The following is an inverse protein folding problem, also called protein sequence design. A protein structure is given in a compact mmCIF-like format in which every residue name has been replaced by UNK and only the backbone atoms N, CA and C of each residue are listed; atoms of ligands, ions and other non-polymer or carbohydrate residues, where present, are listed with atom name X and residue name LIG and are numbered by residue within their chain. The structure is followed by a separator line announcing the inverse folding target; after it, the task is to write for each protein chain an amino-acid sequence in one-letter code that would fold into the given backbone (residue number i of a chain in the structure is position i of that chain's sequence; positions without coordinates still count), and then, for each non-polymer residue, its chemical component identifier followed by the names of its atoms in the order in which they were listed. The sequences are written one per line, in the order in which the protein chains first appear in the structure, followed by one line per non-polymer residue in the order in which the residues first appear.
data_IF_728173733704
#
_entry.id   IF_728173733704
#
_cell.length_a   1.000
_cell.length_b   1.000
_cell.length_c   1.000
_cell.angle_alpha   90.00
_cell.angle_beta   90.00
_cell.angle_gamma   90.00
#
_symmetry.space_group_name_H-M   'P 1'
#
loop_
_entity.id
_entity.type
_entity.pdbx_description
1 polymer ?
#
# COMPACT_ATOMS: atom_id res chain seq x y z
N UNK A 1 -22.65 -1.99 -22.10
CA UNK A 1 -22.26 -0.96 -21.27
C UNK A 1 -21.37 -1.10 -20.09
N UNK A 2 -19.79 -1.06 -20.47
CA UNK A 2 -19.04 -1.02 -19.27
C UNK A 2 -19.26 -0.49 -18.27
N UNK A 3 -19.62 -0.59 -17.23
CA UNK A 3 -19.42 0.01 -15.74
C UNK A 3 -18.04 1.10 -15.66
N UNK A 4 -17.68 1.96 -15.91
CA UNK A 4 -16.79 2.47 -15.97
C UNK A 4 -16.26 2.44 -14.22
N UNK A 5 -15.77 1.53 -13.77
CA UNK A 5 -15.46 2.02 -12.58
C UNK A 5 -14.03 1.94 -12.62
N UNK A 6 -13.90 3.81 -12.13
CA UNK A 6 -12.46 3.84 -12.57
C UNK A 6 -11.55 3.02 -11.07
N UNK A 7 -10.60 2.48 -11.19
CA UNK A 7 -9.66 2.06 -10.35
C UNK A 7 -9.40 2.68 -9.05
N UNK A 8 -9.94 1.91 -7.93
CA UNK A 8 -9.40 2.41 -6.56
C UNK A 8 -7.62 2.42 -6.40
N UNK A 9 -7.40 3.82 -5.53
CA UNK A 9 -6.20 3.76 -5.12
C UNK A 9 -6.03 3.83 -3.77
N UNK A 10 -5.05 2.76 -3.72
CA UNK A 10 -4.89 2.56 -2.10
C UNK A 10 -3.91 4.06 -1.50
N UNK A 11 -4.32 4.34 -0.43
CA UNK A 11 -3.93 5.61 0.35
C UNK A 11 -2.17 5.14 0.62
N UNK A 12 -1.67 4.20 0.90
CA UNK A 12 -0.17 3.36 1.19
C UNK A 12 0.61 3.94 -0.28
N UNK A 13 -0.20 3.93 -1.45
CA UNK A 13 0.47 4.77 -2.85
C UNK A 13 0.72 5.49 -2.92
N UNK A 14 -0.33 6.75 -2.23
CA UNK A 14 -0.32 8.02 -2.70
C UNK A 14 0.79 8.67 -1.29
N UNK A 15 0.14 8.10 -0.12
CA UNK A 15 0.96 8.80 1.29
C UNK A 15 2.22 8.00 1.86
N UNK A 16 2.96 6.99 1.02
CA UNK A 16 4.12 5.96 1.17
C UNK A 16 4.57 6.30 2.68
N UNK A 17 4.71 7.62 2.88
CA UNK A 17 5.98 8.37 3.70
C UNK A 17 5.30 7.94 5.47
N UNK A 18 3.98 8.03 5.22
CA UNK A 18 2.92 7.65 6.48
C UNK A 18 2.90 6.87 6.71
N UNK A 19 2.82 5.07 5.98
CA UNK A 19 2.26 4.90 6.33
C UNK A 19 4.25 3.09 6.58
N UNK A 20 5.17 3.80 5.88
CA UNK A 20 6.41 2.74 6.02
C UNK A 20 6.67 2.11 7.82
N UNK A 21 6.36 3.52 8.49
CA UNK A 21 6.65 2.84 10.19
C UNK A 21 5.74 2.91 10.78
N UNK A 22 4.37 3.02 10.54
CA UNK A 22 3.22 3.46 11.64
C UNK A 22 2.68 4.77 11.10
N UNK A 23 1.83 5.27 11.69
CA UNK A 23 1.23 6.26 10.44
C UNK A 23 1.75 7.43 11.30
N UNK A 24 2.56 8.03 10.94
CA UNK A 24 3.51 9.37 10.91
C UNK A 24 3.30 10.35 10.08
N UNK A 25 3.39 11.86 10.37
CA UNK A 25 3.73 12.93 10.03
C UNK A 25 4.39 12.60 8.56
N UNK A 26 3.20 13.27 7.41
CA UNK A 26 4.01 12.93 6.34
C UNK A 26 5.23 14.90 5.72
N UNK A 27 5.04 15.80 6.81
CA UNK A 27 5.83 16.81 6.64
C UNK A 27 7.19 16.40 6.81
N UNK A 28 8.15 17.76 6.17
CA UNK A 28 9.60 17.78 6.69
C UNK A 28 9.89 18.19 8.22
N UNK A 29 11.31 17.10 8.24
CA UNK A 29 11.70 18.01 9.72
C UNK A 29 12.41 18.91 9.17
N UNK A 30 12.71 19.32 10.34
CA UNK A 30 13.93 21.04 10.34
C UNK A 30 15.38 20.50 9.85
N UNK A 31 15.32 19.46 10.19
CA UNK A 31 16.83 19.03 9.53
C UNK A 31 16.43 18.66 8.39
N UNK A 32 17.49 19.02 7.27
CA UNK A 32 17.11 18.80 6.15
C UNK A 32 17.59 16.85 5.63
N UNK A 33 16.24 16.71 4.85
CA UNK A 33 15.97 15.04 4.26
C UNK A 33 15.78 14.18 5.29
N UNK A 34 14.99 14.38 6.06
CA UNK A 34 13.95 13.78 7.23
C UNK A 34 12.59 14.40 7.55
N UNK A 35 12.15 13.24 6.82
CA UNK A 35 10.29 13.52 7.57
C UNK A 35 10.28 13.54 8.66
N UNK A 36 9.12 13.99 9.13
CA UNK A 36 8.66 14.29 10.74
C UNK A 36 8.29 12.81 11.44
N UNK A 37 8.77 12.93 12.60
CA UNK A 37 8.92 11.86 13.24
C UNK A 37 7.66 11.33 13.98
N UNK A 38 6.79 12.66 14.21
CA UNK A 38 5.35 12.65 14.98
C UNK A 38 4.27 11.63 14.81
N UNK A 39 4.12 11.11 15.47
CA UNK A 39 2.96 9.81 15.30
C UNK A 39 1.42 10.76 15.30
N UNK A 40 0.82 9.93 14.44
CA UNK A 40 -0.52 10.91 14.22
C UNK A 40 -1.46 9.49 14.49
N UNK A 41 -2.13 10.01 15.45
CA UNK A 41 -3.46 9.25 15.72
C UNK A 41 -4.27 8.50 15.44
N UNK A 42 -4.33 7.47 15.93
CA UNK A 42 -5.57 6.37 15.07
C UNK A 42 -7.00 7.10 15.03
N UNK A 43 -7.58 7.92 15.43
CA UNK A 43 -8.93 8.71 15.17
C UNK A 43 -8.99 9.20 13.84
N UNK A 44 -7.26 10.49 13.51
CA UNK A 44 -7.01 10.83 12.48
C UNK A 44 -6.66 9.86 11.34
N UNK A 45 -6.38 9.15 11.31
CA UNK A 45 -5.96 7.98 10.57
C UNK A 45 -7.06 6.65 9.47
N UNK A 46 -8.00 7.26 10.99
CA UNK A 46 -9.28 6.32 10.53
C UNK A 46 -10.17 7.44 9.54
N UNK A 47 -10.27 8.47 9.82
CA UNK A 47 -10.64 9.57 9.26
C UNK A 47 -10.04 9.93 7.84
N UNK A 48 -8.86 9.88 7.53
CA UNK A 48 -8.04 9.97 6.47
C UNK A 48 -8.47 8.93 5.61
N UNK A 49 -8.65 7.67 6.12
CA UNK A 49 -9.20 6.23 5.83
C UNK A 49 -10.36 6.66 4.85
N UNK A 50 -11.27 7.28 5.43
CA UNK A 50 -12.92 7.28 5.38
C UNK A 50 -12.75 8.50 4.00
N UNK A 51 -11.90 9.37 4.66
CA UNK A 51 -11.86 10.45 3.03
C UNK A 51 -11.34 10.07 1.86
N UNK A 52 -10.41 8.64 1.75
CA UNK A 52 -10.01 8.26 0.73
C UNK A 52 -10.74 7.31 0.37
N UNK A 53 -11.56 6.78 1.12
CA UNK A 53 -12.52 5.28 0.11
C UNK A 53 -13.98 6.83 -0.55
N UNK A 54 -14.04 7.78 0.16
CA UNK A 54 -15.04 9.05 -0.74
C UNK A 54 -14.44 9.32 -1.65
N UNK A 55 -13.05 9.64 -1.76
CA UNK A 55 -12.04 10.03 -2.89
C UNK A 55 -12.26 8.93 -4.43
N UNK A 56 -12.45 7.44 -3.42
CA UNK A 56 -11.53 6.55 -4.29
C UNK A 56 -13.30 6.22 -4.92
N UNK A 57 -14.47 7.03 -4.42
CA UNK A 57 -15.82 6.94 -5.16
C UNK A 57 -16.11 7.48 -6.39
N UNK A 58 -15.16 8.95 -6.38
CA UNK A 58 -15.32 10.04 -7.20
C UNK A 58 -14.36 9.43 -9.00
N UNK A 59 -14.61 10.33 -9.90
CA UNK A 59 -13.83 9.15 -10.91
C UNK A 59 -12.46 9.82 -10.80
N UNK A 60 -11.60 9.05 -11.21
CA UNK A 60 -10.00 9.31 -11.15
C UNK A 60 -9.98 11.08 -11.33
N UNK A 61 -10.02 11.45 -12.90
CA UNK A 61 -9.96 12.70 -12.90
C UNK A 61 -10.54 13.60 -12.14
N UNK A 62 -11.20 13.70 -11.38
CA UNK A 62 -11.67 14.65 -10.64
C UNK A 62 -11.45 14.25 -8.85
N UNK A 63 -10.71 13.53 -8.89
CA UNK A 63 -9.87 13.36 -7.29
C UNK A 63 -9.00 14.53 -7.24
N UNK A 64 -8.09 14.88 -8.04
CA UNK A 64 -6.88 15.51 -7.90
C UNK A 64 -7.73 17.01 -7.42
N UNK A 65 -9.00 17.31 -7.61
CA UNK A 65 -9.33 18.55 -7.38
C UNK A 65 -10.05 18.54 -6.39
N UNK A 66 -10.66 17.62 -5.74
CA UNK A 66 -11.72 17.37 -4.68
C UNK A 66 -10.80 18.12 -3.63
N UNK A 67 -11.81 18.78 -2.57
CA UNK A 67 -11.73 19.56 -1.28
C UNK A 67 -11.79 18.40 -0.59
N UNK A 68 -11.88 17.00 -0.46
CA UNK A 68 -11.44 15.89 0.56
C UNK A 68 -10.30 15.79 0.42
N UNK A 69 -9.34 15.70 -0.58
CA UNK A 69 -8.19 15.23 -0.89
C UNK A 69 -7.50 16.34 0.23
N UNK A 70 -8.08 17.66 0.38
CA UNK A 70 -7.26 18.62 1.25
C UNK A 70 -7.30 18.25 2.57
N UNK A 71 -8.26 17.78 3.22
CA UNK A 71 -8.89 17.33 4.26
C UNK A 71 -7.72 15.98 4.56
N UNK A 72 -7.96 15.11 3.60
CA UNK A 72 -7.49 13.79 3.64
C UNK A 72 -5.63 13.92 4.13
N UNK A 73 -5.14 14.96 3.00
CA UNK A 73 -4.07 15.17 3.14
C UNK A 73 -3.33 16.17 4.38
N UNK A 74 -4.30 16.61 4.79
CA UNK A 74 -4.19 17.60 6.27
C UNK A 74 -4.23 16.91 7.70
N UNK A 75 -5.53 16.01 7.38
CA UNK A 75 -4.95 14.42 8.84
C UNK A 75 -3.81 13.97 8.84
N UNK A 76 -2.79 14.01 8.03
CA UNK A 76 -1.43 13.36 7.90
C UNK A 76 -0.44 14.23 8.70
N UNK A 77 -0.91 15.59 8.19
CA UNK A 77 0.28 16.46 8.94
C UNK A 77 -0.06 17.10 10.35
N UNK A 78 1.31 17.03 11.33
CA UNK A 78 1.04 17.28 12.54
C UNK A 78 1.12 18.95 12.94
N UNK A 79 0.19 19.34 13.73
CA UNK A 79 -0.05 20.90 13.63
C UNK A 79 1.44 22.03 13.47
N UNK A 80 2.03 21.64 13.50
CA UNK A 80 3.39 22.61 13.25
C UNK A 80 3.54 22.72 11.54
N UNK A 81 3.72 21.82 11.07
CA UNK A 81 3.88 21.25 9.45
C UNK A 81 2.21 21.25 8.90
N UNK A 82 1.26 21.49 9.11
CA UNK A 82 -0.05 22.36 8.82
C UNK A 82 0.37 23.34 8.02
N UNK A 83 1.01 24.88 8.54
CA UNK A 83 1.12 25.41 7.77
C UNK A 83 2.10 25.99 6.73
N UNK A 84 3.73 24.69 6.96
CA UNK A 84 4.70 25.10 6.00
C UNK A 84 4.24 24.13 5.10
N UNK A 85 4.06 22.51 5.12
CA UNK A 85 3.98 21.34 3.93
C UNK A 85 2.79 20.86 3.23
N UNK A 86 1.55 21.56 3.97
CA UNK A 86 0.36 20.99 3.12
C UNK A 86 0.48 21.57 2.15
N UNK A 87 0.83 22.48 1.39
CA UNK A 87 0.70 22.79 0.13
C UNK A 87 1.97 21.81 -0.81
N UNK A 88 3.08 22.03 -0.65
CA UNK A 88 3.69 20.69 -1.11
C UNK A 88 3.11 19.40 -1.37
N UNK A 89 2.65 18.97 -0.21
CA UNK A 89 2.13 17.38 0.05
C UNK A 89 1.02 17.19 -0.68
N UNK A 90 0.09 18.41 -0.62
CA UNK A 90 -0.85 17.79 -1.27
C UNK A 90 -0.74 18.18 -2.78
N UNK A 91 0.09 18.79 -3.54
CA UNK A 91 0.35 19.21 -4.76
C UNK A 91 1.10 17.45 -5.39
N UNK A 92 1.95 16.84 -4.65
CA UNK A 92 2.34 15.47 -4.28
C UNK A 92 1.40 14.36 -4.46
N UNK A 93 0.02 14.83 -3.58
CA UNK A 93 -0.44 13.80 -4.03
C UNK A 93 -1.29 13.71 -4.64
N UNK A 94 -1.71 15.18 -5.40
CA UNK A 94 -2.39 15.94 -6.66
C UNK A 94 -2.08 15.04 -8.12
N UNK A 95 -0.65 15.22 -7.90
CA UNK A 95 0.44 14.73 -8.95
C UNK A 95 -0.45 13.12 -9.10
N UNK A 96 -0.16 12.55 -8.32
CA UNK A 96 -0.39 10.93 -8.42
C UNK A 96 -1.85 10.57 -8.88
N UNK A 97 -2.89 11.22 -8.56
CA UNK A 97 -3.68 10.94 -8.64
C UNK A 97 -3.77 11.81 -10.29
N UNK A 98 -3.63 12.51 -10.84
CA UNK A 98 -3.19 12.85 -12.44
C UNK A 98 -2.32 12.00 -13.27
N UNK A 99 -1.26 11.32 -12.76
CA UNK A 99 -0.57 10.32 -12.95
C UNK A 99 -1.26 9.15 -13.48
N UNK A 100 -2.29 8.48 -12.14
CA UNK A 100 -3.17 7.16 -12.10
C UNK A 100 -4.51 7.35 -13.66
N UNK A 101 -4.79 8.74 -13.74
CA UNK A 101 -6.00 8.75 -14.58
C UNK A 101 -5.27 9.11 -16.08
N UNK A 102 -3.82 9.44 -16.24
CA UNK A 102 -3.09 9.28 -17.33
C UNK A 102 -2.83 8.11 -17.39
N UNK A 103 -2.53 6.98 -16.90
CA UNK A 103 -2.19 5.54 -16.93
C UNK A 103 -3.66 4.94 -17.02
N UNK A 104 -5.01 5.43 -16.28
CA UNK A 104 -5.93 4.73 -17.05
C UNK A 104 -6.29 5.01 -18.61
N UNK A 105 -6.46 6.46 -18.97
CA UNK A 105 -6.10 6.20 -20.32
C UNK A 105 -5.65 5.65 -21.50
N UNK A 106 -4.45 5.45 -21.09
CA UNK A 106 -3.36 4.42 -21.63
C UNK A 106 -3.67 3.14 -21.87
N UNK A 107 -4.49 2.78 -21.17
CA UNK A 107 -4.81 0.96 -21.08
C UNK A 107 -5.94 0.91 -22.22
N UNK A 108 -6.76 2.24 -22.48
CA UNK A 108 -7.79 1.89 -23.34
C UNK A 108 -7.49 1.81 -24.64
N UNK A 109 -5.94 2.27 -24.48
CA UNK A 109 -6.08 2.81 -26.25
C UNK A 109 -5.61 1.42 -26.90
N UNK A 110 -4.58 0.19 -25.45
CA UNK A 110 -3.98 -0.98 -25.84
C UNK A 110 -5.04 -1.81 -26.44
N UNK A 111 -6.47 -2.06 -26.04
CA UNK A 111 -6.95 -3.04 -25.44
C UNK A 111 -7.72 -3.12 -27.03
N UNK A 112 -6.85 -2.66 -28.18
CA UNK A 112 -7.27 -2.54 -29.74
C UNK A 112 -6.56 -3.80 -30.56
N UNK A 113 -5.58 -4.51 -30.21
CA UNK A 113 -4.74 -5.20 -30.93
C UNK A 113 -4.49 -6.93 -30.53
N UNK A 114 -5.90 -7.21 -30.88
CA UNK A 114 -6.12 -9.11 -30.93
C UNK A 114 -5.31 -9.45 -31.88
N UNK A 115 -4.49 -9.80 -31.54
CA UNK A 115 -3.92 -11.82 -31.72
C UNK A 115 -2.86 -12.38 -31.44
N UNK A 116 -2.79 -13.74 -31.04
CA UNK A 116 -1.70 -14.23 -30.93
C UNK A 116 -1.20 -15.00 -32.15
N UNK A 117 0.27 -15.02 -32.12
CA UNK A 117 0.60 -15.89 -33.42
C UNK A 117 1.94 -16.52 -33.17
N UNK A 118 2.36 -17.93 -32.52
CA UNK A 118 3.42 -18.97 -32.89
C UNK A 118 4.30 -18.43 -33.75
N UNK A 119 5.46 -18.52 -33.36
CA UNK A 119 6.89 -18.66 -34.81
C UNK A 119 7.87 -19.46 -33.93
N UNK A 120 7.72 -20.42 -33.82
CA UNK A 120 8.63 -21.83 -33.37
C UNK A 120 9.39 -21.92 -34.71
N UNK A 121 10.79 -21.20 -35.33
CA UNK A 121 11.47 -21.71 -35.80
C UNK A 121 12.79 -22.77 -35.94
N UNK A 122 11.74 -23.80 -36.26
CA UNK A 122 13.14 -24.94 -36.11
C UNK A 122 13.91 -25.04 -37.51
N UNK A 123 15.03 -25.01 -37.14
CA UNK A 123 16.61 -25.72 -38.56
C UNK A 123 17.21 -26.27 -37.54
N UNK A 124 18.29 -26.78 -37.47
CA UNK A 124 18.14 -28.36 -38.64
C UNK A 124 19.84 -28.90 -38.03
N UNK A 125 19.02 -30.36 -37.90
CA UNK A 125 19.81 -31.35 -38.06
C UNK A 125 21.75 -31.34 -37.74
N UNK A 126 22.32 -32.31 -37.12
CA UNK A 126 22.85 -33.40 -37.84
C UNK A 126 23.08 -34.90 -36.60
N UNK A 127 22.70 -35.75 -36.82
CA UNK A 127 22.86 -37.23 -36.83
C UNK A 127 23.73 -37.65 -35.39
N UNK A 128 23.75 -38.83 -35.14
CA UNK A 128 23.54 -40.15 -35.42
C UNK A 128 23.30 -41.00 -34.57
N UNK A 129 23.05 -42.40 -34.68
CA UNK A 129 22.26 -43.44 -33.61
C UNK A 129 23.44 -43.82 -32.44
N UNK A 130 22.58 -45.23 -31.61
CA UNK A 130 22.46 -45.96 -31.63
C UNK A 130 21.52 -46.17 -30.42
N UNK A 131 20.62 -47.80 -30.06
CA UNK A 131 19.99 -48.97 -29.85
C UNK A 131 19.93 -48.28 -27.89
N UNK A 132 18.37 -49.08 -27.60
CA UNK A 132 18.14 -48.94 -26.01
C UNK A 132 18.52 -49.86 -24.89
N UNK A 133 19.10 -50.11 -24.02
CA UNK A 133 18.78 -50.48 -22.76
C UNK A 133 19.00 -49.86 -21.76
N UNK A 134 17.92 -50.58 -20.47
CA UNK A 134 18.30 -49.64 -19.14
C UNK A 134 18.81 -50.50 -18.37
N UNK A 135 19.15 -51.01 -16.85
CA UNK A 135 18.52 -50.06 -15.92
C UNK A 135 19.44 -49.76 -14.78
N UNK A 136 18.71 -49.06 -13.80
CA UNK A 136 19.04 -49.44 -11.96
C UNK A 136 18.03 -48.05 -10.83
N UNK A 137 17.75 -48.32 -10.72
CA UNK A 137 17.45 -47.77 -8.87
C UNK A 137 18.27 -48.53 -8.17
N UNK A 138 18.84 -48.12 -6.73
CA UNK A 138 18.18 -47.25 -5.67
C UNK A 138 18.82 -45.93 -5.29
N UNK A 139 18.92 -45.14 -3.80
CA UNK A 139 18.15 -45.70 -2.91
C UNK A 139 17.71 -43.71 -2.61
N UNK A 140 16.92 -44.03 -2.09
CA UNK A 140 16.38 -43.36 -0.32
C UNK A 140 17.30 -41.94 0.28
N UNK A 141 16.05 -41.06 0.81
CA UNK A 141 16.17 -40.55 1.82
C UNK A 141 15.12 -39.42 2.17
N UNK A 142 14.34 -39.70 2.69
CA UNK A 142 13.51 -39.52 4.22
C UNK A 142 13.31 -37.44 4.02
N UNK A 143 12.34 -36.98 4.11
CA UNK A 143 10.91 -37.84 5.00
C UNK A 143 10.04 -36.11 4.91
N UNK A 144 8.83 -35.53 4.59
CA UNK A 144 8.57 -35.27 4.95
C UNK A 144 7.12 -35.42 5.85
N UNK A 145 6.62 -35.03 6.99
CA UNK A 145 6.62 -33.52 7.38
C UNK A 145 6.90 -33.41 8.79
N UNK A 146 7.10 -32.32 9.78
CA UNK A 146 6.81 -32.25 11.11
C UNK A 146 6.06 -30.79 11.26
N UNK A 147 4.79 -31.01 11.76
CA UNK A 147 3.90 -29.72 12.24
C UNK A 147 5.02 -29.18 13.95
N UNK A 148 4.80 -27.62 14.00
CA UNK A 148 5.33 -26.86 15.31
C UNK A 148 4.44 -26.12 15.26
N UNK A 149 3.02 -26.02 16.18
CA UNK A 149 1.89 -25.39 16.62
C UNK A 149 3.07 -24.88 18.06
N UNK A 150 2.87 -23.88 18.10
CA UNK A 150 3.36 -23.12 19.28
C UNK A 150 2.54 -21.87 19.86
N UNK A 151 1.29 -22.58 20.46
CA UNK A 151 0.39 -21.48 21.42
C UNK A 151 1.59 -20.82 22.65
N UNK A 152 1.56 -19.78 22.80
CA UNK A 152 2.11 -19.19 24.26
C UNK A 152 1.41 -18.53 25.07
N UNK A 153 0.16 -18.72 25.54
CA UNK A 153 -0.31 -17.98 26.24
C UNK A 153 0.48 -16.89 27.70
N UNK A 154 0.68 -16.03 28.07
CA UNK A 154 1.45 -15.72 29.62
C UNK A 154 0.50 -14.33 30.00
N UNK A 155 -0.14 -15.00 31.08
CA UNK A 155 -0.96 -14.14 31.80
C UNK A 155 -0.58 -13.37 32.75
N UNK A 156 -1.44 -12.46 32.82
CA UNK A 156 -1.51 -11.52 34.53
C UNK A 156 -0.88 -10.80 34.96
N UNK A 157 -0.63 -9.37 34.74
CA UNK A 157 -0.78 -8.59 36.59
C UNK A 157 -1.48 -7.61 36.33
N UNK A 158 -2.69 -7.74 37.36
CA UNK A 158 -3.22 -6.49 38.01
C UNK A 158 -2.13 -5.80 38.77
N UNK A 159 -2.56 -4.34 38.64
CA UNK A 159 -2.22 -4.04 39.57
C UNK A 159 -3.73 -2.32 39.57
N UNK A 160 -4.41 -2.71 40.27
CA UNK A 160 -5.37 -1.73 40.96
C UNK A 160 -4.99 -1.08 42.15
N UNK A 161 -4.78 0.48 41.98
CA UNK A 161 -4.64 1.52 43.00
C UNK A 161 -4.53 2.45 42.61
N UNK A 162 -5.02 3.96 43.16
CA UNK A 162 -5.81 4.70 44.20
C UNK A 162 -6.14 5.91 43.57
N UNK A 163 -7.81 6.51 44.48
CA UNK A 163 -7.89 7.29 44.89
C UNK A 163 -7.17 8.66 44.17
N UNK A 164 -7.99 9.64 44.09
CA UNK A 164 -7.72 11.02 44.31
C UNK A 164 -8.99 11.98 44.09
N UNK A 165 -9.73 11.78 45.48
CA UNK A 165 -10.72 12.65 46.08
C UNK A 165 -10.48 13.81 46.54
N UNK A 166 -11.14 14.99 46.11
CA UNK A 166 -10.72 16.50 46.33
C UNK A 166 -10.15 17.48 45.69
N UNK A 167 -10.41 18.58 45.32
CA UNK A 167 -11.25 19.49 46.76
C UNK A 167 -11.82 20.83 45.48
N UNK A 168 -12.90 20.79 45.53
CA UNK A 168 -13.85 22.29 45.69
C UNK A 168 -13.58 23.23 46.87
N UNK A 169 -13.13 24.32 46.75
CA UNK A 169 -13.28 25.28 47.52
C UNK A 169 -13.37 27.07 46.93
N UNK A 170 -12.87 27.75 47.43
CA UNK A 170 -14.79 29.07 47.04
C UNK A 170 -14.16 30.28 46.53
#
# INVERSE_FOLDING_TARGET
MPAFTSPSLDPKVIFASCYRKGPRCIGNAKSKGRTCDRSIGQAKMVQHNNHMMKLNSLPLRKRAESPVLVEATRLLLCHDHIPSDLSCELEKAKQKFRDAADAEAKNEDEDGTKKPLEDQREADEKEDGVTPTPPATPQVKDEYPSQSDSESNSDSKDEDEDKGTGTVDP
#
